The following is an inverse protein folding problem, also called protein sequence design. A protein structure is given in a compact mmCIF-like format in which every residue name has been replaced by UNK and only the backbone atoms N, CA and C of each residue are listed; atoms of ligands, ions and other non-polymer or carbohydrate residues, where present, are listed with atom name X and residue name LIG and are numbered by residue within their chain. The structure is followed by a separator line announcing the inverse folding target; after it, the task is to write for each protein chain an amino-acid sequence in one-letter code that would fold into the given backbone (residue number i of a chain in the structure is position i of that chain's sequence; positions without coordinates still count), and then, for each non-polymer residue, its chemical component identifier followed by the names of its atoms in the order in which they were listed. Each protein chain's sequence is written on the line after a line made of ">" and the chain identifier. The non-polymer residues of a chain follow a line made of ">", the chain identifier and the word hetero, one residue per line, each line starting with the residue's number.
data_IF_215873951130
#
_entry.id   IF_215873951130
#
_cell.length_a   1.000
_cell.length_b   1.000
_cell.length_c   1.000
_cell.angle_alpha   90.00
_cell.angle_beta   90.00
_cell.angle_gamma   90.00
#
_symmetry.space_group_name_H-M   'P 1'
#
loop_
_entity.id
_entity.type
_entity.pdbx_description
1 polymer ?
#
# COMPACT_ATOMS: atom_id res chain seq x y z
N UNK A 1 89.34 45.55 -50.12
CA UNK A 1 89.34 44.32 -49.71
C UNK A 1 88.42 44.10 -48.20
N UNK A 2 86.99 42.97 -48.68
CA UNK A 2 86.25 42.18 -47.91
C UNK A 2 85.03 43.46 -47.36
N UNK A 3 84.14 42.93 -47.96
CA UNK A 3 83.45 42.68 -47.54
C UNK A 3 82.02 42.76 -46.22
N UNK A 4 80.93 43.21 -46.18
CA UNK A 4 79.67 42.55 -46.76
C UNK A 4 78.91 42.19 -45.14
N UNK A 5 78.44 42.37 -44.28
CA UNK A 5 77.29 41.79 -43.12
C UNK A 5 76.30 42.27 -42.96
N UNK A 6 75.08 41.69 -43.42
CA UNK A 6 73.81 42.33 -43.31
C UNK A 6 72.76 41.89 -44.11
N UNK A 7 72.39 40.45 -43.51
CA UNK A 7 71.39 39.63 -44.23
C UNK A 7 70.94 38.17 -43.06
N UNK A 8 71.05 38.60 -41.83
CA UNK A 8 70.58 37.57 -40.76
C UNK A 8 69.70 37.79 -40.04
N UNK A 9 69.03 39.51 -40.07
CA UNK A 9 68.13 40.01 -39.32
C UNK A 9 66.53 39.78 -39.51
N UNK A 10 66.12 38.81 -40.61
CA UNK A 10 64.90 38.80 -41.41
C UNK A 10 64.14 37.02 -41.36
N UNK A 11 64.81 36.08 -41.07
CA UNK A 11 64.40 35.14 -41.27
C UNK A 11 63.72 34.34 -39.96
N UNK A 12 64.48 35.44 -38.50
CA UNK A 12 63.89 34.37 -37.22
C UNK A 12 62.57 34.78 -36.76
N UNK A 13 61.88 35.81 -37.21
CA UNK A 13 60.04 36.22 -36.66
C UNK A 13 59.19 35.30 -37.72
N UNK A 14 59.51 34.63 -38.55
CA UNK A 14 58.38 34.06 -39.45
C UNK A 14 58.27 32.53 -38.75
N UNK A 15 58.92 31.63 -38.16
CA UNK A 15 58.80 30.52 -37.71
C UNK A 15 58.07 30.59 -37.08
N UNK A 16 57.95 30.94 -35.77
CA UNK A 16 56.66 30.77 -34.61
C UNK A 16 55.05 30.81 -34.37
N UNK A 17 54.97 31.45 -35.64
CA UNK A 17 53.23 31.74 -35.69
C UNK A 17 52.34 30.79 -36.41
N UNK A 18 52.83 30.25 -36.87
CA UNK A 18 52.56 28.82 -37.30
C UNK A 18 51.90 27.56 -36.53
N UNK A 19 52.62 27.37 -35.27
CA UNK A 19 52.75 26.26 -34.78
C UNK A 19 51.04 26.19 -33.51
N UNK A 20 50.95 27.44 -33.23
CA UNK A 20 50.09 27.90 -31.94
C UNK A 20 48.66 27.57 -32.77
N UNK A 21 48.84 28.22 -33.85
CA UNK A 21 46.88 27.54 -34.39
C UNK A 21 46.85 26.19 -34.97
N UNK A 22 47.30 25.64 -35.17
CA UNK A 22 46.91 24.10 -35.42
C UNK A 22 46.76 23.00 -34.48
N UNK A 23 48.00 23.40 -33.13
CA UNK A 23 47.55 22.90 -31.94
C UNK A 23 46.37 23.30 -31.45
N UNK A 24 45.58 23.84 -31.14
CA UNK A 24 44.77 24.38 -30.83
C UNK A 24 43.33 23.64 -31.49
N UNK A 25 43.39 23.58 -32.83
CA UNK A 25 42.03 23.42 -33.59
C UNK A 25 41.88 21.52 -33.54
N UNK A 26 43.40 21.22 -33.46
CA UNK A 26 43.46 19.60 -33.19
C UNK A 26 43.21 19.33 -32.13
N UNK A 27 43.38 20.09 -30.57
CA UNK A 27 42.62 19.28 -29.31
C UNK A 27 41.01 19.41 -29.22
N UNK A 28 40.75 21.03 -29.94
CA UNK A 28 39.22 20.96 -29.84
C UNK A 28 38.51 19.94 -30.53
N UNK A 29 38.68 19.65 -31.83
CA UNK A 29 38.25 18.73 -32.73
C UNK A 29 38.47 17.13 -32.33
N UNK A 30 39.49 16.93 -31.67
CA UNK A 30 39.40 15.45 -30.61
C UNK A 30 38.47 15.90 -29.65
N UNK A 31 38.60 16.55 -29.05
CA UNK A 31 37.49 16.50 -27.82
C UNK A 31 36.30 16.74 -27.96
N UNK A 32 35.72 17.32 -29.13
CA UNK A 32 34.44 17.15 -30.12
C UNK A 32 34.33 15.28 -30.81
N UNK A 33 35.26 14.79 -31.23
CA UNK A 33 35.17 13.83 -31.68
C UNK A 33 34.62 12.95 -30.13
N UNK A 34 35.45 13.00 -28.98
CA UNK A 34 35.65 12.18 -28.03
C UNK A 34 33.80 12.61 -27.46
N UNK A 35 33.46 13.56 -27.13
CA UNK A 35 32.21 13.86 -26.89
C UNK A 35 31.08 13.30 -27.20
N UNK A 36 31.47 13.22 -28.93
CA UNK A 36 30.34 12.94 -29.76
C UNK A 36 30.12 11.06 -29.57
N UNK A 37 31.80 10.96 -29.36
CA UNK A 37 31.44 9.28 -29.60
C UNK A 37 30.84 9.01 -28.58
N UNK A 38 31.34 9.31 -26.83
CA UNK A 38 30.45 9.02 -25.69
C UNK A 38 29.23 9.70 -25.35
N UNK A 39 28.45 10.41 -25.79
CA UNK A 39 27.33 10.72 -25.97
C UNK A 39 26.48 10.22 -26.81
N UNK A 40 26.88 10.00 -28.21
CA UNK A 40 26.23 8.97 -28.64
C UNK A 40 26.06 7.51 -28.75
N UNK A 41 27.24 6.75 -28.04
CA UNK A 41 27.23 5.76 -27.03
C UNK A 41 26.62 5.68 -25.83
N UNK A 42 26.40 6.44 -25.25
CA UNK A 42 25.54 6.37 -24.29
C UNK A 42 23.97 6.17 -24.72
N UNK A 43 23.86 6.93 -25.71
CA UNK A 43 22.10 7.16 -26.48
C UNK A 43 21.45 6.22 -26.73
N UNK A 44 22.99 5.34 -27.25
CA UNK A 44 22.87 4.38 -28.70
C UNK A 44 22.84 2.86 -27.01
N UNK A 45 23.14 3.00 -25.88
CA UNK A 45 23.02 1.75 -24.81
C UNK A 45 21.84 2.20 -24.64
N UNK A 46 21.21 3.53 -24.04
CA UNK A 46 20.08 3.84 -23.44
C UNK A 46 18.90 3.22 -24.49
N UNK A 47 19.04 3.82 -25.74
CA UNK A 47 17.65 2.98 -26.43
C UNK A 47 18.09 1.83 -26.78
N UNK A 48 18.69 0.61 -27.08
CA UNK A 48 19.31 -0.59 -26.61
C UNK A 48 18.30 -1.13 -25.47
N UNK A 49 19.03 -0.45 -24.24
CA UNK A 49 18.77 -0.97 -23.00
C UNK A 49 17.46 -0.61 -22.78
N UNK A 50 16.55 0.47 -23.06
CA UNK A 50 15.25 0.83 -23.02
C UNK A 50 14.41 -0.09 -23.67
N UNK A 51 14.90 -0.63 -24.74
CA UNK A 51 14.01 -1.56 -26.02
C UNK A 51 13.84 -3.21 -25.25
N UNK A 52 15.63 -3.42 -24.91
CA UNK A 52 15.36 -4.41 -24.80
C UNK A 52 14.63 -4.85 -23.39
N UNK A 53 14.53 -4.14 -22.71
CA UNK A 53 13.83 -3.89 -20.92
C UNK A 53 12.17 -4.03 -21.64
N UNK A 54 12.07 -2.80 -22.56
CA UNK A 54 10.33 -2.82 -22.65
C UNK A 54 10.24 -4.42 -23.27
N UNK A 55 11.00 -5.19 -24.20
CA UNK A 55 10.65 -6.42 -24.63
C UNK A 55 10.54 -7.42 -23.71
N UNK A 56 11.33 -7.14 -22.70
CA UNK A 56 11.49 -8.36 -21.56
C UNK A 56 9.97 -7.99 -21.02
N UNK A 57 9.58 -6.70 -20.05
CA UNK A 57 8.97 -6.62 -20.37
C UNK A 57 7.45 -7.06 -20.27
N UNK A 58 7.65 -6.38 -21.54
CA UNK A 58 6.36 -7.29 -22.25
C UNK A 58 5.94 -8.97 -22.70
N UNK A 59 7.45 -9.28 -23.06
CA UNK A 59 7.29 -10.67 -22.88
C UNK A 59 6.76 -11.41 -21.54
N UNK A 60 7.67 -11.07 -20.44
CA UNK A 60 6.98 -11.59 -19.03
C UNK A 60 5.56 -10.91 -19.08
N UNK A 61 4.97 -10.52 -19.31
CA UNK A 61 3.60 -9.42 -18.27
C UNK A 61 2.76 -10.10 -20.05
N UNK A 62 3.24 -10.39 -21.01
CA UNK A 62 1.78 -11.13 -21.72
C UNK A 62 2.25 -12.74 -21.70
N UNK A 63 3.14 -13.34 -20.85
CA UNK A 63 2.88 -14.85 -20.43
C UNK A 63 2.23 -15.27 -18.67
N UNK A 64 2.80 -13.70 -18.16
CA UNK A 64 2.04 -13.97 -17.25
C UNK A 64 0.34 -13.78 -17.48
N UNK A 65 -0.08 -12.38 -17.97
CA UNK A 65 -1.40 -12.58 -18.55
C UNK A 65 -1.88 -13.23 -19.20
N UNK A 66 -1.49 -14.29 -19.97
CA UNK A 66 -1.86 -15.47 -20.64
C UNK A 66 -2.21 -17.01 -19.80
N UNK A 67 -0.87 -16.96 -18.80
CA UNK A 67 -0.61 -17.69 -17.55
C UNK A 67 -2.18 -17.03 -16.82
N UNK A 68 -2.47 -16.54 -16.29
CA UNK A 68 -3.58 -15.92 -15.08
C UNK A 68 -4.79 -16.06 -16.15
N UNK A 69 -5.08 -15.88 -17.28
CA UNK A 69 -6.23 -15.95 -18.55
C UNK A 69 -6.84 -17.08 -18.28
N UNK A 70 -5.78 -18.50 -18.43
CA UNK A 70 -6.10 -19.62 -18.87
C UNK A 70 -6.47 -20.11 -17.32
N UNK A 71 -6.07 -20.19 -16.27
CA UNK A 71 -6.69 -20.07 -15.08
C UNK A 71 -8.10 -19.58 -14.58
N UNK A 72 -7.78 -18.21 -15.07
CA UNK A 72 -9.46 -17.43 -14.84
C UNK A 72 -10.76 -18.46 -15.71
N UNK A 73 -9.77 -18.99 -17.29
CA UNK A 73 -11.15 -19.35 -17.55
C UNK A 73 -11.13 -20.89 -17.41
N UNK A 74 -10.51 -21.21 -16.73
CA UNK A 74 -10.69 -22.44 -16.05
C UNK A 74 -11.55 -22.43 -15.12
N UNK A 75 -11.54 -21.59 -13.88
CA UNK A 75 -13.00 -21.24 -12.98
C UNK A 75 -13.98 -20.91 -13.82
N UNK A 76 -13.82 -19.83 -14.55
CA UNK A 76 -15.62 -19.48 -15.21
C UNK A 76 -15.96 -20.72 -15.57
N UNK A 77 -15.26 -21.41 -16.51
CA UNK A 77 -15.71 -22.54 -17.18
C UNK A 77 -16.58 -23.72 -16.21
N UNK A 78 -15.73 -23.65 -15.19
CA UNK A 78 -16.75 -24.55 -14.02
C UNK A 78 -17.61 -23.89 -13.62
N UNK A 79 -17.82 -22.75 -13.55
CA UNK A 79 -19.05 -22.00 -12.81
C UNK A 79 -19.73 -21.39 -13.45
N UNK A 80 -19.87 -21.86 -15.11
CA UNK A 80 -20.47 -21.70 -16.53
C UNK A 80 -22.41 -21.30 -16.00
N UNK A 81 -22.90 -20.53 -16.46
CA UNK A 81 -24.49 -20.24 -15.53
C UNK A 81 -24.30 -20.24 -13.90
N UNK A 82 -23.40 -20.33 -13.45
CA UNK A 82 -23.96 -20.04 -11.67
C UNK A 82 -22.64 -18.62 -11.68
N UNK A 83 -22.74 -17.76 -12.54
CA UNK A 83 -22.14 -15.99 -11.91
C UNK A 83 -22.63 -15.63 -10.40
N UNK A 84 -23.65 -15.74 -10.29
CA UNK A 84 -24.27 -15.29 -8.41
C UNK A 84 -23.70 -16.49 -7.07
N UNK A 85 -23.17 -17.39 -7.90
CA UNK A 85 -22.06 -18.36 -6.81
C UNK A 85 -20.86 -18.19 -7.06
N UNK A 86 -20.46 -17.61 -8.10
CA UNK A 86 -19.03 -17.21 -8.64
C UNK A 86 -18.75 -16.10 -8.01
N UNK A 87 -19.35 -14.87 -7.89
CA UNK A 87 -18.86 -13.75 -7.62
C UNK A 87 -19.22 -13.75 -5.86
N UNK A 88 -20.25 -14.49 -5.37
CA UNK A 88 -20.63 -14.69 -3.43
C UNK A 88 -18.66 -15.66 -3.39
N UNK A 89 -18.40 -16.40 -3.71
CA UNK A 89 -17.38 -16.99 -3.42
C UNK A 89 -15.90 -16.01 -3.90
N UNK A 90 -16.22 -15.21 -5.16
CA UNK A 90 -14.82 -14.27 -5.02
C UNK A 90 -15.15 -13.44 -3.67
N UNK A 91 -16.44 -12.76 -3.74
CA UNK A 91 -16.61 -11.19 -2.87
C UNK A 91 -16.42 -11.49 -1.20
N UNK A 92 -17.04 -12.18 -0.93
CA UNK A 92 -17.57 -12.78 0.37
C UNK A 92 -16.67 -13.81 0.68
N UNK A 93 -16.93 -15.28 0.26
CA UNK A 93 -15.78 -16.54 1.08
C UNK A 93 -14.40 -16.13 0.98
N UNK A 94 -14.01 -15.69 -0.11
CA UNK A 94 -12.13 -15.72 -0.36
C UNK A 94 -11.88 -14.30 0.42
N UNK A 95 -12.35 -13.29 1.09
CA UNK A 95 -12.12 -12.07 1.59
C UNK A 95 -11.99 -12.47 2.89
N UNK A 96 -13.39 -13.42 3.30
CA UNK A 96 -13.71 -13.89 4.61
C UNK A 96 -12.36 -15.11 5.32
N UNK A 97 -12.03 -15.42 4.33
CA UNK A 97 -11.17 -16.86 4.48
C UNK A 97 -9.51 -16.33 4.50
N UNK A 98 -9.03 -15.07 4.25
CA UNK A 98 -7.81 -14.32 4.21
C UNK A 98 -8.15 -13.72 5.50
N UNK A 99 -9.26 -13.18 6.11
CA UNK A 99 -9.72 -12.42 7.23
C UNK A 99 -9.47 -13.84 8.33
N UNK A 100 -9.78 -14.63 8.73
CA UNK A 100 -9.68 -15.61 9.18
C UNK A 100 -8.30 -16.14 9.26
N UNK A 101 -7.92 -16.73 8.55
CA UNK A 101 -6.79 -17.23 8.37
C UNK A 101 -5.57 -15.78 8.95
N UNK A 102 -5.56 -14.87 8.54
CA UNK A 102 -4.45 -13.93 9.04
C UNK A 102 -4.79 -13.71 10.75
N UNK A 103 -5.70 -13.45 11.05
CA UNK A 103 -6.50 -13.25 12.37
C UNK A 103 -6.35 -14.70 13.24
N UNK A 104 -7.00 -15.67 12.53
CA UNK A 104 -6.18 -17.02 13.77
C UNK A 104 -5.08 -17.36 13.97
N UNK A 105 -4.01 -17.11 13.00
CA UNK A 105 -2.20 -16.54 12.91
C UNK A 105 -1.96 -15.64 14.33
N UNK A 106 -2.65 -14.49 14.30
CA UNK A 106 -2.37 -13.81 15.48
C UNK A 106 -3.24 -13.67 16.67
N UNK A 107 -4.51 -14.00 16.29
CA UNK A 107 -5.04 -15.13 17.75
C UNK A 107 -4.39 -16.10 18.75
N UNK A 108 -3.10 -16.79 18.31
CA UNK A 108 -2.77 -17.93 18.71
C UNK A 108 -1.66 -17.27 19.23
N UNK A 109 -1.09 -16.55 18.67
CA UNK A 109 -0.25 -15.43 19.42
C UNK A 109 -0.94 -14.72 20.63
N UNK A 110 -1.62 -13.95 20.38
CA UNK A 110 -2.66 -12.78 21.27
C UNK A 110 -3.20 -13.51 22.58
N UNK A 111 -3.24 -14.92 22.94
CA UNK A 111 -3.73 -16.14 23.13
C UNK A 111 -2.83 -16.73 24.08
N UNK A 112 -1.86 -17.08 23.58
CA UNK A 112 -0.65 -18.23 24.20
C UNK A 112 0.23 -17.33 24.91
N UNK A 113 0.85 -16.02 24.44
CA UNK A 113 1.98 -14.98 24.45
C UNK A 113 3.54 -15.79 23.62
N UNK A 114 2.99 -16.75 22.91
CA UNK A 114 3.86 -17.18 21.89
C UNK A 114 3.75 -17.21 20.77
N UNK A 115 4.81 -17.29 20.00
CA UNK A 115 6.56 -17.74 19.96
C UNK A 115 6.71 -15.73 20.17
N UNK A 116 7.81 -15.44 20.86
CA UNK A 116 8.62 -14.66 21.32
C UNK A 116 8.89 -14.15 20.38
N UNK A 117 9.53 -14.53 19.32
CA UNK A 117 10.22 -13.76 18.45
C UNK A 117 8.79 -12.72 17.44
N UNK A 118 7.23 -12.95 18.17
CA UNK A 118 6.18 -12.13 17.11
C UNK A 118 5.91 -11.09 18.42
N UNK A 119 6.22 -11.75 19.52
CA UNK A 119 5.14 -11.07 21.14
C UNK A 119 5.89 -9.53 21.13
N UNK A 120 7.75 -9.67 20.94
CA UNK A 120 8.79 -8.71 21.07
C UNK A 120 8.31 -7.34 19.82
N UNK A 121 7.50 -7.57 18.82
CA UNK A 121 7.11 -6.37 18.36
C UNK A 121 5.66 -5.43 18.76
N UNK A 122 5.34 -6.28 20.14
CA UNK A 122 3.96 -5.47 20.75
C UNK A 122 4.15 -4.30 20.80
N UNK A 123 3.42 -2.93 20.54
CA UNK A 123 2.94 -1.65 20.66
C UNK A 123 2.94 -1.47 21.94
N UNK A 124 1.90 -2.04 22.33
CA UNK A 124 1.24 -1.42 23.94
C UNK A 124 1.38 -3.00 24.97
N UNK A 125 2.76 -3.16 25.42
CA UNK A 125 3.36 -4.01 25.97
C UNK A 125 2.18 -4.40 27.54
N UNK A 126 1.46 -3.97 28.43
CA UNK A 126 0.45 -3.90 29.55
C UNK A 126 -0.66 -4.51 28.92
N UNK A 127 -1.07 -3.77 27.75
CA UNK A 127 -2.07 -3.94 27.71
C UNK A 127 -3.07 -5.48 26.59
N UNK A 128 -3.83 -5.92 27.14
CA UNK A 128 -4.40 -6.97 26.74
C UNK A 128 -3.47 -8.17 26.18
N UNK A 129 -2.71 -8.61 27.30
CA UNK A 129 -1.85 -9.67 27.29
C UNK A 129 -2.08 -10.36 28.60
N UNK A 130 -2.40 -11.86 28.67
CA UNK A 130 -2.92 -12.35 27.42
C UNK A 130 -4.27 -11.82 27.48
N UNK A 131 -4.93 -12.06 26.11
CA UNK A 131 -6.49 -11.12 25.42
C UNK A 131 -7.60 -11.92 26.69
N UNK A 132 -8.61 -11.30 27.41
CA UNK A 132 -9.36 -11.80 27.92
C UNK A 132 -10.27 -12.71 27.47
N UNK A 133 -10.89 -13.86 27.38
CA UNK A 133 -11.53 -14.88 26.77
C UNK A 133 -12.80 -14.25 27.05
N UNK A 134 -13.32 -13.82 27.51
CA UNK A 134 -15.10 -13.06 27.57
C UNK A 134 -14.82 -12.08 26.28
N UNK A 135 -14.18 -11.38 26.61
CA UNK A 135 -13.92 -10.06 25.60
C UNK A 135 -13.93 -10.10 24.26
N UNK A 136 -13.48 -11.10 24.50
CA UNK A 136 -12.94 -11.92 22.59
C UNK A 136 -13.81 -12.68 21.94
N UNK A 137 -14.69 -13.42 23.21
CA UNK A 137 -15.63 -14.55 22.40
C UNK A 137 -16.67 -13.53 22.17
N UNK A 138 -17.29 -12.04 22.76
CA UNK A 138 -18.04 -11.23 22.21
C UNK A 138 -17.50 -10.38 21.39
N UNK A 139 -16.34 -10.30 20.97
CA UNK A 139 -16.21 -9.40 19.42
C UNK A 139 -16.05 -10.67 18.61
N UNK A 140 -15.85 -12.07 18.72
CA UNK A 140 -15.93 -13.10 17.68
C UNK A 140 -17.46 -12.76 17.03
N UNK A 141 -18.40 -13.19 18.36
CA UNK A 141 -19.96 -13.17 18.23
C UNK A 141 -20.58 -12.14 17.34
N UNK A 142 -19.47 -10.59 17.37
CA UNK A 142 -20.08 -9.63 16.35
C UNK A 142 -19.58 -9.86 15.65
N UNK A 143 -17.89 -9.93 14.95
CA UNK A 143 -17.94 -10.12 13.69
C UNK A 143 -18.41 -11.42 12.79
N UNK A 144 -18.66 -12.15 13.49
CA UNK A 144 -19.47 -13.15 12.73
C UNK A 144 -20.93 -12.61 12.10
N UNK A 145 -21.44 -11.85 13.46
CA UNK A 145 -23.05 -11.44 13.21
C UNK A 145 -22.96 -10.55 12.09
N UNK A 146 -21.80 -9.74 12.22
CA UNK A 146 -21.37 -8.79 10.79
C UNK A 146 -21.09 -9.31 9.97
N UNK A 147 -19.79 -10.57 9.45
CA UNK A 147 -19.99 -11.33 8.41
C UNK A 147 -21.18 -11.67 7.79
N UNK A 148 -21.85 -12.57 8.56
CA UNK A 148 -22.97 -13.36 8.13
C UNK A 148 -24.25 -12.86 7.59
N UNK A 149 -24.73 -11.77 8.40
CA UNK A 149 -25.99 -10.95 8.34
C UNK A 149 -26.24 -9.40 7.65
N UNK A 150 -24.50 -8.95 8.07
CA UNK A 150 -24.28 -8.03 7.39
C UNK A 150 -23.83 -7.99 5.95
N UNK A 151 -23.00 -7.97 6.17
CA UNK A 151 -22.10 -8.37 5.01
C UNK A 151 -22.75 -9.66 3.63
N UNK A 152 -23.28 -10.36 3.95
CA UNK A 152 -23.83 -11.39 3.14
C UNK A 152 -25.11 -11.04 2.28
N UNK A 153 -26.17 -10.06 2.90
CA UNK A 153 -27.04 -9.50 2.10
C UNK A 153 -26.62 -8.69 1.38
N UNK A 154 -25.09 -7.08 2.34
CA UNK A 154 -25.23 -6.34 0.77
C UNK A 154 -24.21 -6.67 0.06
N UNK A 155 -23.03 -8.23 0.02
CA UNK A 155 -22.31 -8.84 -1.51
C UNK A 155 -23.78 -9.15 -2.57
N UNK A 156 -25.37 -9.36 -2.19
CA UNK A 156 -26.55 -9.94 -2.87
C UNK A 156 -26.92 -8.50 -3.71
N UNK A 157 -26.53 -7.28 -3.00
CA UNK A 157 -27.21 -6.23 -2.75
C UNK A 157 -26.16 -6.02 -4.34
N UNK A 158 -24.70 -5.69 -3.91
CA UNK A 158 -23.76 -5.21 -4.86
C UNK A 158 -23.32 -5.96 -5.65
N UNK A 159 -23.71 -7.28 -5.90
CA UNK A 159 -24.01 -8.11 -7.34
C UNK A 159 -24.71 -7.54 -8.18
N UNK A 160 -26.44 -7.57 -7.56
CA UNK A 160 -27.02 -6.53 -8.90
C UNK A 160 -26.62 -5.74 -9.02
N UNK A 161 -26.15 -4.81 -8.72
CA UNK A 161 -25.63 -3.61 -9.02
C UNK A 161 -24.64 -3.36 -10.52
N UNK A 162 -23.69 -4.56 -9.97
CA UNK A 162 -22.84 -4.83 -10.85
C UNK A 162 -23.28 -5.14 -12.09
N UNK A 163 -24.25 -6.34 -11.95
CA UNK A 163 -24.73 -7.26 -12.92
C UNK A 163 -25.72 -5.66 -13.78
N UNK A 164 -26.28 -4.88 -13.17
CA UNK A 164 -27.22 -3.78 -13.34
C UNK A 164 -25.60 -3.21 -14.69
N UNK A 165 -24.72 -3.22 -14.25
CA UNK A 165 -23.79 -1.99 -14.61
C UNK A 165 -23.10 -3.13 -15.81
N UNK A 166 -23.00 -4.35 -15.88
CA UNK A 166 -22.36 -5.03 -17.28
C UNK A 166 -21.57 -6.50 -16.22
N UNK A 167 -20.93 -7.09 -16.95
CA UNK A 167 -20.65 -8.46 -16.36
C UNK A 167 -19.22 -8.59 -15.57
N UNK A 168 -19.65 -8.61 -14.44
CA UNK A 168 -18.46 -8.60 -13.44
C UNK A 168 -17.95 -9.91 -13.22
N UNK A 169 -18.05 -11.16 -13.98
CA UNK A 169 -17.72 -12.01 -13.85
C UNK A 169 -17.62 -12.66 -15.42
N UNK A 170 -17.07 -11.57 -16.25
CA UNK A 170 -16.92 -11.91 -17.94
C UNK A 170 -15.34 -13.20 -17.68
N UNK A 171 -15.43 -13.55 -19.58
CA UNK A 171 -14.56 -14.67 -19.36
C UNK A 171 -12.97 -13.85 -19.64
N UNK A 172 -13.04 -12.51 -19.61
CA UNK A 172 -11.79 -11.58 -20.24
C UNK A 172 -11.44 -10.94 -19.11
N UNK A 173 -10.25 -11.32 -18.40
CA UNK A 173 -9.27 -10.66 -17.38
C UNK A 173 -8.95 -9.15 -17.53
N UNK A 174 -9.39 -8.24 -16.88
CA UNK A 174 -8.82 -7.13 -16.78
C UNK A 174 -7.32 -7.05 -17.44
N UNK A 175 -6.84 -6.09 -18.27
CA UNK A 175 -5.24 -6.00 -18.21
C UNK A 175 -5.32 -5.43 -17.15
N UNK A 176 -3.43 -5.57 -16.58
CA UNK A 176 -2.54 -5.27 -15.39
C UNK A 176 -3.09 -4.22 -15.09
N UNK A 177 -2.53 -3.21 -16.37
CA UNK A 177 -2.70 -1.43 -16.12
C UNK A 177 -3.95 -1.45 -15.50
N UNK A 178 -4.92 -1.98 -16.46
CA UNK A 178 -6.44 -1.57 -15.39
C UNK A 178 -6.69 -1.72 -14.71
N UNK A 179 -6.20 -3.12 -14.10
CA UNK A 179 -6.20 -3.38 -12.10
C UNK A 179 -5.61 -2.19 -11.65
N UNK A 180 -4.65 -2.49 -11.98
CA UNK A 180 -3.77 -1.56 -11.25
C UNK A 180 -4.34 -0.03 -10.99
N UNK A 181 -4.64 0.65 -11.81
CA UNK A 181 -5.39 1.84 -11.83
C UNK A 181 -6.42 1.48 -11.32
N UNK A 182 -7.50 0.57 -11.30
CA UNK A 182 -8.65 0.41 -10.65
C UNK A 182 -8.23 0.10 -9.07
N UNK A 183 -7.14 -0.02 -8.88
CA UNK A 183 -6.44 -0.54 -7.30
C UNK A 183 -6.50 0.56 -6.72
N UNK A 184 -5.99 1.92 -7.62
CA UNK A 184 -5.13 3.30 -7.38
C UNK A 184 -6.66 4.35 -6.83
N UNK A 185 -7.85 4.20 -8.03
CA UNK A 185 -8.97 4.60 -7.56
C UNK A 185 -9.70 4.16 -6.46
N UNK A 186 -9.72 2.76 -6.07
CA UNK A 186 -10.12 2.37 -5.02
C UNK A 186 -10.06 2.64 -3.97
N UNK A 187 -8.28 2.57 -3.73
CA UNK A 187 -7.46 3.48 -2.74
C UNK A 187 -8.22 4.61 -2.43
N UNK A 188 -7.85 5.45 -3.03
CA UNK A 188 -8.49 6.74 -3.21
C UNK A 188 -10.32 6.87 -2.93
N UNK A 189 -10.69 6.49 -2.95
CA UNK A 189 -12.03 6.03 -2.74
C UNK A 189 -12.48 6.02 -1.22
N UNK A 190 -11.56 5.01 -0.75
CA UNK A 190 -11.48 4.55 0.25
C UNK A 190 -10.86 5.10 1.17
N UNK A 191 -9.88 6.04 0.73
CA UNK A 191 -9.54 7.25 1.51
C UNK A 191 -10.42 8.24 2.42
N UNK A 192 -11.29 8.87 1.22
CA UNK A 192 -12.27 9.42 1.50
C UNK A 192 -13.14 9.32 2.24
N UNK A 193 -13.87 8.12 1.83
CA UNK A 193 -14.93 7.59 2.31
C UNK A 193 -15.05 7.38 3.68
N UNK A 194 -13.79 6.75 3.53
CA UNK A 194 -13.84 6.53 5.70
C UNK A 194 -12.84 7.43 6.34
N UNK A 195 -12.03 8.39 5.82
CA UNK A 195 -11.68 9.46 6.49
C UNK A 195 -13.27 10.33 7.05
N UNK A 196 -14.27 10.52 6.20
CA UNK A 196 -15.17 11.32 6.42
C UNK A 196 -16.15 10.66 7.59
N UNK A 197 -16.56 9.02 6.69
CA UNK A 197 -17.46 8.12 7.80
C UNK A 197 -17.42 8.01 9.36
N UNK A 198 -16.08 7.48 9.30
CA UNK A 198 -14.95 7.50 10.16
C UNK A 198 -15.28 8.88 11.38
N UNK A 199 -15.07 9.82 10.65
CA UNK A 199 -15.00 11.20 11.69
C UNK A 199 -16.34 11.57 11.83
N UNK A 200 -16.99 11.43 11.31
CA UNK A 200 -18.17 11.05 11.59
C UNK A 200 -19.31 10.60 12.57
N UNK A 201 -18.83 9.14 12.86
CA UNK A 201 -19.03 8.13 14.02
C UNK A 201 -18.68 8.76 14.95
N UNK A 202 -17.21 9.64 15.25
CA UNK A 202 -16.74 9.98 16.06
C UNK A 202 -17.90 11.89 16.63
N UNK A 203 -18.66 11.98 16.23
CA UNK A 203 -19.36 13.00 16.66
C UNK A 203 -20.04 12.71 17.60
N UNK A 204 -20.27 13.19 18.96
CA UNK A 204 -20.86 13.05 20.20
C UNK A 204 -21.95 12.52 20.42
N UNK A 205 -23.15 12.32 19.18
CA UNK A 205 -24.22 12.35 19.18
C UNK A 205 -24.53 10.00 18.79
N UNK A 206 -23.67 10.10 17.76
CA UNK A 206 -23.15 8.92 16.90
C UNK A 206 -22.35 8.19 17.74
N UNK A 207 -21.38 8.71 18.59
CA UNK A 207 -20.29 7.73 18.74
C UNK A 207 -20.41 7.01 20.05
N UNK A 208 -21.69 7.10 21.03
CA UNK A 208 -21.91 6.74 22.01
C UNK A 208 -23.16 5.40 21.54
N UNK A 209 -23.92 5.44 20.83
CA UNK A 209 -24.50 4.62 20.37
C UNK A 209 -24.42 3.96 19.04
N UNK A 210 -22.77 4.03 18.07
CA UNK A 210 -22.46 3.55 17.07
C UNK A 210 -21.01 2.87 17.07
N UNK A 211 -20.07 3.82 17.36
CA UNK A 211 -18.54 3.69 17.11
C UNK A 211 -17.82 3.56 18.72
N UNK A 212 -18.86 3.33 19.84
CA UNK A 212 -18.20 2.99 21.49
C UNK A 212 -17.93 1.71 21.06
N UNK A 213 -18.53 0.90 20.83
CA UNK A 213 -18.33 -0.37 20.77
C UNK A 213 -17.10 -0.79 19.92
N UNK A 214 -17.05 -0.29 19.08
CA UNK A 214 -15.73 -0.67 18.37
C UNK A 214 -14.30 -0.18 19.36
N UNK A 215 -14.11 1.05 20.02
CA UNK A 215 -13.60 1.87 20.81
C UNK A 215 -13.11 0.87 21.94
N UNK A 216 -13.69 -0.35 22.51
CA UNK A 216 -13.69 -1.22 23.59
C UNK A 216 -12.86 -1.57 23.72
N UNK A 217 -11.78 -1.55 22.73
CA UNK A 217 -10.45 -2.28 22.20
C UNK A 217 -9.71 -1.22 22.52
N UNK A 218 -9.37 -0.44 23.15
CA UNK A 218 -7.85 0.71 23.24
C UNK A 218 -6.44 0.17 22.94
N UNK A 219 -6.03 -1.13 23.10
CA UNK A 219 -5.04 -1.74 22.84
C UNK A 219 -5.88 -3.02 21.65
N UNK A 220 -5.67 -2.39 20.13
CA UNK A 220 -6.76 -3.26 19.41
C UNK A 220 -5.76 -4.73 19.14
N UNK A 221 -6.41 -5.49 18.74
CA UNK A 221 -6.03 -6.81 18.03
C UNK A 221 -6.79 -7.26 16.90
N UNK A 222 -5.76 -7.88 16.22
CA UNK A 222 -6.51 -7.80 14.19
C UNK A 222 -7.93 -8.41 14.08
N UNK A 223 -8.31 -9.61 14.77
CA UNK A 223 -9.82 -10.02 14.67
C UNK A 223 -11.05 -8.63 15.06
N UNK A 224 -10.70 -7.75 15.80
CA UNK A 224 -11.48 -6.78 16.03
C UNK A 224 -11.72 -5.68 14.99
N UNK A 225 -10.48 -5.55 14.21
CA UNK A 225 -10.59 -4.94 13.19
C UNK A 225 -11.76 -4.48 12.61
N UNK A 226 -13.13 -5.24 12.12
CA UNK A 226 -14.49 -5.55 12.00
C UNK A 226 -15.17 -5.65 13.01
N UNK A 227 -15.05 -5.54 14.31
CA UNK A 227 -15.82 -5.72 15.43
C UNK A 227 -16.57 -4.27 15.74
N UNK A 228 -17.52 -3.87 14.81
CA UNK A 228 -17.98 -2.73 14.91
C UNK A 228 -19.71 -3.48 15.33
N UNK A 229 -20.38 -1.78 15.83
CA UNK A 229 -22.35 -1.79 15.53
C UNK A 229 -22.42 -2.19 13.58
N UNK A 230 -23.75 -2.94 13.59
CA UNK A 230 -23.95 -3.24 12.05
C UNK A 230 -23.80 -1.90 11.38
N UNK A 231 -24.44 -0.68 12.08
CA UNK A 231 -24.43 0.07 10.82
C UNK A 231 -23.07 1.30 10.65
N UNK A 232 -22.06 1.23 11.87
CA UNK A 232 -20.83 1.44 11.51
C UNK A 232 -20.21 0.32 10.27
N UNK A 233 -20.25 -0.53 10.56
CA UNK A 233 -20.25 -1.70 10.18
C UNK A 233 -20.53 -1.59 8.36
N UNK A 234 -22.18 -1.33 8.34
CA UNK A 234 -22.15 -1.08 6.50
C UNK A 234 -21.52 0.38 5.90
N UNK A 235 -21.85 1.52 7.21
CA UNK A 235 -21.27 2.91 6.23
C UNK A 235 -19.53 3.09 6.49
N UNK A 236 -19.15 2.38 7.34
CA UNK A 236 -17.64 2.74 7.55
C UNK A 236 -16.85 1.63 6.83
N UNK A 237 -17.06 0.48 7.54
CA UNK A 237 -16.15 -0.85 6.93
C UNK A 237 -16.76 -1.26 5.53
N UNK A 238 -18.02 -1.38 5.20
CA UNK A 238 -18.19 -1.79 3.78
C UNK A 238 -18.68 -0.60 2.93
N UNK A 239 -19.15 -0.33 2.66
CA UNK A 239 -19.13 1.28 1.98
C UNK A 239 -17.69 1.89 1.08
N UNK A 240 -16.71 1.97 1.84
CA UNK A 240 -15.72 2.60 1.36
C UNK A 240 -14.79 1.75 0.50
N UNK A 241 -15.20 0.38 0.97
CA UNK A 241 -14.67 -0.53 0.13
C UNK A 241 -14.90 -1.07 -0.83
N UNK A 242 -16.50 -1.09 -1.09
CA UNK A 242 -17.16 -1.56 -2.16
C UNK A 242 -17.67 -0.42 -3.67
N UNK A 243 -17.75 0.88 -2.84
CA UNK A 243 -17.77 2.07 -3.73
C UNK A 243 -17.18 2.01 -4.87
N UNK A 244 -15.69 1.46 -4.73
CA UNK A 244 -14.54 1.76 -5.82
C UNK A 244 -15.14 0.65 -7.12
N UNK A 245 -14.85 -0.88 -7.14
CA UNK A 245 -15.52 -1.72 -7.58
C UNK A 245 -16.38 -1.33 -8.42
N UNK A 246 -17.73 -0.66 -7.67
CA UNK A 246 -19.22 -0.10 -8.06
C UNK A 246 -19.11 0.68 -8.84
N UNK A 247 -18.57 1.59 -9.05
CA UNK A 247 -18.35 2.95 -9.71
C UNK A 247 -17.23 3.13 -11.01
N UNK A 248 -16.65 1.73 -10.90
CA UNK A 248 -16.08 1.14 -11.93
C UNK A 248 -16.51 -0.28 -12.89
N UNK A 249 -17.51 -0.60 -12.35
CA UNK A 249 -18.10 -1.48 -13.04
C UNK A 249 -16.93 -2.91 -13.19
N UNK A 250 -16.02 -2.96 -12.09
CA UNK A 250 -15.01 -3.76 -11.93
C UNK A 250 -15.37 -5.10 -11.91
N UNK A 251 -14.18 -5.86 -12.85
CA UNK A 251 -14.25 -7.35 -12.90
C UNK A 251 -14.09 -8.04 -11.56
N UNK A 252 -14.52 -9.08 -11.27
CA UNK A 252 -14.88 -9.51 -9.86
C UNK A 252 -13.37 -10.40 -9.39
N UNK A 253 -12.41 -10.58 -9.99
CA UNK A 253 -10.91 -10.87 -10.13
C UNK A 253 -9.98 -9.67 -9.16
N UNK A 254 -10.37 -8.43 -10.31
CA UNK A 254 -9.90 -7.38 -9.19
C UNK A 254 -10.81 -6.98 -8.20
N UNK A 255 -12.28 -6.98 -8.05
CA UNK A 255 -12.73 -6.79 -6.75
C UNK A 255 -12.10 -7.56 -5.61
N UNK A 256 -12.17 -9.14 -5.77
CA UNK A 256 -11.92 -9.99 -5.16
C UNK A 256 -10.58 -9.30 -4.18
N UNK A 257 -9.40 -9.42 -5.31
CA UNK A 257 -8.07 -8.92 -4.71
C UNK A 257 -7.76 -8.08 -4.05
N UNK A 258 -9.19 -6.86 -4.22
CA UNK A 258 -9.26 -5.66 -3.83
C UNK A 258 -9.81 -6.03 -2.23
N UNK A 259 -10.89 -6.68 -2.14
CA UNK A 259 -11.30 -6.62 -0.64
C UNK A 259 -10.22 -7.49 -0.07
N UNK A 260 -9.52 -8.69 -0.72
CA UNK A 260 -8.21 -9.35 -0.06
C UNK A 260 -7.60 -8.01 0.89
N UNK A 261 -6.83 -7.30 0.08
CA UNK A 261 -6.13 -6.17 0.39
C UNK A 261 -6.82 -5.71 1.60
N UNK A 262 -7.70 -4.78 0.99
CA UNK A 262 -8.38 -4.07 2.10
C UNK A 262 -8.80 -4.64 3.92
N UNK A 263 -8.89 -5.91 4.14
CA UNK A 263 -9.36 -6.72 5.17
C UNK A 263 -7.54 -7.11 5.63
N UNK A 264 -6.19 -7.68 4.52
CA UNK A 264 -4.85 -7.63 5.25
C UNK A 264 -4.89 -6.50 5.54
N UNK A 265 -4.87 -5.01 5.00
CA UNK A 265 -4.31 -3.54 5.59
C UNK A 265 -5.04 -3.27 7.10
N UNK A 266 -6.47 -3.58 6.82
CA UNK A 266 -7.20 -3.39 7.85
C UNK A 266 -7.02 -4.19 9.36
N UNK A 267 -6.71 -5.64 9.12
CA UNK A 267 -6.21 -6.22 10.19
C UNK A 267 -4.96 -6.04 10.73
N UNK A 268 -3.50 -5.21 9.46
CA UNK A 268 -2.64 -5.29 10.15
C UNK A 268 -2.13 -3.73 11.00
N UNK A 269 -3.49 -3.14 10.62
CA UNK A 269 -3.34 -1.54 11.10
C UNK A 269 -4.15 -1.63 12.71
N UNK A 270 -4.59 -3.10 13.01
CA UNK A 270 -5.07 -3.11 13.93
C UNK A 270 -5.03 -4.74 14.75
N UNK A 271 -3.72 -5.05 14.42
CA UNK A 271 -2.74 -6.40 15.19
C UNK A 271 -2.41 -6.07 16.47
N UNK A 272 -2.19 -4.66 16.56
CA UNK A 272 -1.49 -4.28 17.76
C UNK A 272 0.11 -4.85 17.57
N UNK A 273 1.07 -5.38 16.83
CA UNK A 273 2.14 -6.05 16.38
C UNK A 273 2.78 -4.94 15.40
N UNK A 274 4.11 -3.95 15.58
CA UNK A 274 4.43 -3.56 14.47
C UNK A 274 5.94 -4.62 13.59
N UNK A 275 5.05 -5.22 12.92
CA UNK A 275 5.83 -6.50 12.44
C UNK A 275 6.64 -6.01 11.04
N UNK A 276 7.70 -6.71 10.98
CA UNK A 276 8.93 -6.04 9.66
C UNK A 276 8.26 -6.78 8.65
N UNK A 277 8.25 -5.47 7.38
CA UNK A 277 7.84 -6.02 5.86
C UNK A 277 6.29 -5.24 6.17
N UNK A 278 5.57 -5.11 7.11
CA UNK A 278 3.82 -4.76 6.78
C UNK A 278 3.93 -3.47 7.27
N UNK A 279 3.04 -2.44 6.49
CA UNK A 279 2.16 -1.46 7.16
C UNK A 279 2.50 -1.48 8.36
N UNK A 280 2.85 -0.05 8.84
CA UNK A 280 2.92 0.38 10.31
C UNK A 280 1.33 0.28 11.00
N UNK A 281 1.02 -0.21 12.34
CA UNK A 281 -0.11 0.01 12.77
C UNK A 281 -0.09 1.47 13.93
N UNK A 282 1.08 1.86 13.81
CA UNK A 282 1.00 2.80 14.83
C UNK A 282 0.23 4.38 14.48
N UNK A 283 -0.53 4.31 13.52
CA UNK A 283 -1.45 5.53 13.37
C UNK A 283 -2.87 4.94 14.11
N UNK A 284 -3.24 3.85 13.78
CA UNK A 284 -4.31 3.67 14.15
C UNK A 284 -4.08 3.08 15.74
N UNK A 285 -3.21 2.34 15.84
CA UNK A 285 -2.66 1.99 17.32
C UNK A 285 -3.29 3.82 18.62
N UNK A 286 -2.65 4.58 17.47
CA UNK A 286 -2.84 5.66 18.21
C UNK A 286 -4.03 6.69 18.49
N UNK A 287 -4.98 6.52 16.66
CA UNK A 287 -6.40 6.59 17.14
C UNK A 287 -7.09 5.89 18.39
N UNK A 288 -7.15 4.36 18.61
CA UNK A 288 -7.80 3.44 19.66
C UNK A 288 -7.46 4.30 21.20
N UNK A 289 -5.75 4.63 20.96
CA UNK A 289 -5.92 5.51 22.37
C UNK A 289 -6.24 6.96 22.58
N UNK A 290 -6.43 7.60 21.63
CA UNK A 290 -6.96 9.02 21.82
C UNK A 290 -8.14 9.25 21.18
N UNK A 291 -9.05 8.64 20.20
CA UNK A 291 -10.21 8.26 19.67
C UNK A 291 -10.71 9.95 19.04
N UNK A 292 -9.76 10.86 18.92
CA UNK A 292 -10.37 11.82 18.15
C UNK A 292 -9.39 12.42 16.86
N UNK A 293 -8.27 11.76 16.54
CA UNK A 293 -6.58 11.74 15.92
C UNK A 293 -6.96 10.77 15.36
N UNK A 294 -6.66 11.13 13.91
CA UNK A 294 -6.14 9.92 12.72
C UNK A 294 -7.12 9.18 12.12
N UNK A 295 -7.81 9.59 11.83
CA UNK A 295 -9.08 8.81 11.50
C UNK A 295 -9.47 8.05 10.12
N UNK A 296 -8.49 8.52 8.80
CA UNK A 296 -8.29 8.05 7.65
C UNK A 296 -7.22 6.64 7.66
N UNK A 297 -7.03 6.07 6.28
CA UNK A 297 -6.35 4.92 6.19
C UNK A 297 -5.04 5.14 5.89
N UNK A 298 -4.70 5.85 4.87
CA UNK A 298 -3.06 6.46 4.60
C UNK A 298 -3.30 7.69 5.42
N UNK A 299 -4.10 8.42 6.20
CA UNK A 299 -3.53 9.48 7.20
C UNK A 299 -2.73 10.75 5.70
N UNK A 300 -3.63 10.93 4.40
CA UNK A 300 -3.50 12.22 3.89
C UNK A 300 -4.90 12.92 4.06
N UNK A 301 -5.78 12.56 4.41
CA UNK A 301 -7.12 13.55 4.67
C UNK A 301 -6.65 13.89 6.25
N UNK A 302 -6.30 13.14 7.25
CA UNK A 302 -5.65 13.61 8.25
C UNK A 302 -4.69 14.72 8.22
N UNK A 303 -3.71 14.80 7.53
CA UNK A 303 -2.98 15.71 7.13
C UNK A 303 -3.16 16.90 6.83
N UNK A 304 -4.22 17.12 5.54
CA UNK A 304 -4.71 18.18 5.17
C UNK A 304 -6.01 18.64 6.08
N UNK A 305 -6.73 17.90 6.97
CA UNK A 305 -7.62 18.52 7.78
C UNK A 305 -6.89 18.78 9.36
N UNK A 306 -5.57 18.92 9.63
CA UNK A 306 -5.04 18.59 10.78
C UNK A 306 -5.42 17.69 11.86
N UNK A 307 -6.05 16.37 11.62
CA UNK A 307 -6.42 15.45 12.75
C UNK A 307 -5.40 14.39 12.84
N UNK A 308 -3.73 14.82 12.28
CA UNK A 308 -2.52 13.82 13.03
C UNK A 308 -1.77 14.70 13.45
N UNK A 309 -2.16 15.89 14.03
CA UNK A 309 -1.25 17.34 14.56
C UNK A 309 -0.47 16.48 15.87
N UNK A 310 -1.32 16.07 17.25
CA UNK A 310 -0.86 15.58 18.37
C UNK A 310 -0.35 14.19 17.88
N UNK A 311 -0.92 13.17 16.92
CA UNK A 311 0.17 12.18 16.22
C UNK A 311 1.42 12.63 16.12
N UNK A 312 1.93 13.32 15.37
CA UNK A 312 2.86 13.97 15.24
C UNK A 312 4.00 14.10 15.97
N UNK A 313 3.64 14.41 17.30
CA UNK A 313 3.99 14.97 18.40
C UNK A 313 4.56 13.94 19.04
N UNK A 314 4.38 12.49 18.66
CA UNK A 314 4.56 11.56 19.94
C UNK A 314 5.95 10.67 19.21
N UNK A 315 6.24 9.61 20.20
CA UNK A 315 7.38 8.55 19.43
C UNK A 315 6.81 7.84 18.90
N UNK A 316 5.44 7.58 18.65
CA UNK A 316 4.74 6.89 17.80
C UNK A 316 4.26 7.48 16.52
N UNK A 317 4.60 8.09 16.07
CA UNK A 317 4.70 9.05 14.81
C UNK A 317 6.26 8.76 14.15
N UNK A 318 7.68 8.73 15.30
CA UNK A 318 8.73 8.35 15.29
C UNK A 318 9.14 7.32 14.78
N UNK A 319 8.16 5.79 15.31
CA UNK A 319 7.98 4.50 14.73
C UNK A 319 7.14 4.84 13.51
N UNK A 320 6.65 5.52 13.21
CA UNK A 320 4.97 4.81 12.37
C UNK A 320 6.01 5.23 10.53
N UNK A 321 6.89 3.99 10.23
CA UNK A 321 7.58 3.59 9.11
C UNK A 321 7.03 2.15 8.94
N UNK A 322 8.03 1.96 7.41
CA UNK A 322 8.62 0.31 7.18
C UNK A 322 9.38 -0.59 8.34
N UNK A 323 8.32 -1.31 8.66
CA UNK A 323 10.00 -1.77 9.74
C UNK A 323 10.52 -2.42 8.55
N UNK A 324 11.84 -2.41 8.02
CA UNK A 324 12.86 -2.81 7.28
C UNK A 324 13.59 -4.33 7.96
N UNK A 325 13.75 -3.89 8.79
CA UNK A 325 14.89 -4.41 10.06
C UNK A 325 13.91 -5.42 10.74
N UNK A 326 15.17 -6.70 11.59
CA UNK A 326 14.38 -7.48 12.48
C UNK A 326 14.34 -7.09 14.06
N UNK A 327 14.60 -5.88 14.33
CA UNK A 327 15.08 -5.22 15.25
C UNK A 327 13.38 -4.52 15.56
N UNK A 328 12.72 -4.65 16.75
CA UNK A 328 11.90 -3.87 17.18
C UNK A 328 11.52 -1.82 17.26
N UNK A 329 10.71 -1.35 16.48
CA UNK A 329 11.14 0.15 16.84
C UNK A 329 11.21 0.35 18.16
N UNK A 330 10.61 0.26 18.87
CA UNK A 330 10.40 0.72 20.66
C UNK A 330 11.95 0.12 20.95
N UNK A 331 12.93 -0.70 20.62
CA UNK A 331 13.89 -0.57 20.47
C UNK A 331 14.84 -0.23 20.04
N UNK A 332 15.06 0.63 18.66
CA UNK A 332 15.23 1.18 17.76
C UNK A 332 15.33 2.57 18.16
N UNK A 333 14.10 3.14 18.83
CA UNK A 333 13.14 4.17 18.76
C UNK A 333 12.76 4.50 20.43
N UNK A 334 13.76 4.35 21.45
CA UNK A 334 13.04 3.96 22.67
C UNK A 334 11.69 5.33 22.90
N UNK A 335 11.04 4.77 24.53
CA UNK A 335 10.66 6.02 25.19
C UNK A 335 11.76 6.91 25.73
N UNK A 336 11.38 7.94 25.55
CA UNK A 336 11.92 9.08 26.75
C UNK A 336 11.92 8.92 27.89
N UNK A 337 13.03 8.30 29.01
CA UNK A 337 13.03 8.41 30.40
C UNK A 337 12.24 9.37 31.04
N UNK A 338 11.24 8.77 31.61
CA UNK A 338 10.49 9.49 32.48
C UNK A 338 11.40 9.87 33.44
N UNK A 339 11.74 11.77 33.54
CA UNK A 339 12.31 12.15 34.69
C UNK A 339 11.63 11.98 35.81
N UNK A 340 12.56 10.73 36.42
CA UNK A 340 12.11 10.89 38.15
C UNK A 340 11.64 11.29 38.80
N UNK A 341 9.93 10.77 39.25
CA UNK A 341 9.34 10.81 40.36
C UNK A 341 9.99 10.31 41.74
#
# INVERSE_FOLDING_TARGET
>A
MVETAGSEKREAKRSSASGGQQEAAGGLWDSVKKAAFVIGSGILFLAAFGNSLTWHLQKFWGASGDFWQNLWTKVYLAFQGHDATLFFLGTMLAPTLVFWALNGLLLLVDTSGTPSFITRYRIQEDKNSPVDPVKLRQAVKAVLFNQVFISGPMVVAVYCLMSWRGDPCGPELPTFHWALMELAIFSILEEILFYYSHRLFHHPSLYKHFHKQHHEWTAPIGVVSIYAHPLEHVISNMLPVIIGPVVMGSHITTTTMWYCLALVSTTISHCGYHLPFLPSPEFHDFHHLRFNQCFGVFGVLDRLHGTDSKFRQTKQYERHTLLTSLTPLTQSIPETPKKGQ
#
